data_IF_667380395374
#
_entry.id   IF_667380395374
#
_cell.length_a   1.000
_cell.length_b   1.000
_cell.length_c   1.000
_cell.angle_alpha   90.00
_cell.angle_beta   90.00
_cell.angle_gamma   90.00
#
_symmetry.space_group_name_H-M   'P 1'
#
loop_
_entity.id
_entity.type
_entity.pdbx_description
1 polymer ?
#
# COMPACT_ATOMS: atom_id res chain seq x y z
N UNK A 1 -73.67 48.98 66.37
CA UNK A 1 -72.39 48.27 65.80
C UNK A 1 -72.54 47.98 64.62
N UNK A 2 -71.54 48.42 63.93
CA UNK A 2 -71.86 48.98 62.19
C UNK A 2 -70.76 47.73 61.75
N UNK A 3 -71.15 47.01 60.76
CA UNK A 3 -70.27 46.58 59.38
C UNK A 3 -71.74 46.27 58.63
N UNK A 4 -72.09 45.89 57.15
CA UNK A 4 -71.61 46.12 55.86
C UNK A 4 -70.46 45.65 55.57
N UNK A 5 -70.16 44.32 54.76
CA UNK A 5 -70.74 44.35 53.17
C UNK A 5 -69.91 43.39 52.60
N UNK A 6 -71.22 42.86 50.98
CA UNK A 6 -70.09 42.19 50.46
C UNK A 6 -69.29 42.91 49.77
N UNK A 7 -68.02 42.03 49.29
CA UNK A 7 -67.42 41.80 47.59
C UNK A 7 -66.19 40.72 47.60
N UNK A 8 -66.06 40.29 46.34
CA UNK A 8 -65.59 39.11 46.02
C UNK A 8 -63.84 39.00 45.87
N UNK A 9 -63.57 37.76 45.84
CA UNK A 9 -62.82 37.69 44.42
C UNK A 9 -61.86 36.32 44.21
N UNK A 10 -62.37 35.68 43.51
CA UNK A 10 -61.38 35.33 42.64
C UNK A 10 -59.86 34.83 43.05
N UNK A 11 -59.75 33.89 43.69
CA UNK A 11 -58.57 32.71 43.45
C UNK A 11 -58.58 31.30 43.55
N UNK A 12 -59.30 31.01 42.85
CA UNK A 12 -59.23 29.35 42.43
C UNK A 12 -58.85 29.18 41.23
N UNK A 13 -58.76 29.71 40.38
CA UNK A 13 -58.53 29.15 38.66
C UNK A 13 -56.91 29.41 38.12
N UNK A 14 -56.23 30.50 38.99
CA UNK A 14 -55.01 30.64 38.29
C UNK A 14 -53.45 29.63 39.06
N UNK A 15 -53.95 28.35 39.28
CA UNK A 15 -52.81 27.34 39.68
C UNK A 15 -53.00 26.06 38.76
N UNK A 16 -53.90 26.25 37.96
CA UNK A 16 -53.67 24.56 37.33
C UNK A 16 -53.31 25.29 35.95
N UNK A 17 -53.56 26.39 35.76
CA UNK A 17 -52.72 26.75 33.99
C UNK A 17 -51.58 27.04 34.16
N UNK A 18 -50.64 27.25 35.40
CA UNK A 18 -49.17 27.29 35.51
C UNK A 18 -48.35 26.10 35.13
N UNK A 19 -48.94 25.16 35.93
CA UNK A 19 -48.65 23.95 35.67
C UNK A 19 -48.53 23.36 34.19
N UNK A 20 -49.80 23.89 33.80
CA UNK A 20 -49.54 23.23 32.49
C UNK A 20 -48.84 23.73 31.41
N UNK A 21 -48.42 25.27 31.38
CA UNK A 21 -47.73 25.61 30.35
C UNK A 21 -46.38 25.75 30.51
N UNK A 22 -45.59 25.39 32.12
CA UNK A 22 -44.88 24.90 32.36
C UNK A 22 -44.30 23.40 31.61
N UNK A 23 -44.86 22.41 31.18
CA UNK A 23 -44.84 21.36 30.44
C UNK A 23 -44.45 21.54 29.18
N UNK A 24 -45.53 22.49 28.58
CA UNK A 24 -45.94 22.65 27.40
C UNK A 24 -43.96 23.19 26.97
N UNK A 25 -44.04 24.08 27.51
CA UNK A 25 -42.48 24.99 27.33
C UNK A 25 -41.64 24.09 27.04
N UNK A 26 -41.44 23.31 28.07
CA UNK A 26 -40.36 22.05 28.43
C UNK A 26 -40.48 21.07 27.30
N UNK A 27 -41.46 20.67 26.81
CA UNK A 27 -41.71 19.67 25.56
C UNK A 27 -41.60 20.42 24.06
N UNK A 28 -41.35 21.99 24.47
CA UNK A 28 -41.30 22.15 22.78
C UNK A 28 -39.49 22.98 22.74
N UNK A 29 -38.70 22.40 24.40
CA UNK A 29 -36.98 22.55 24.12
C UNK A 29 -36.54 21.16 24.00
N UNK A 30 -37.35 19.97 23.97
CA UNK A 30 -36.99 18.76 23.50
C UNK A 30 -36.61 18.46 21.77
N UNK A 31 -37.16 19.36 21.31
CA UNK A 31 -37.43 19.09 19.50
C UNK A 31 -35.96 19.64 18.89
N UNK A 32 -34.83 20.23 19.51
CA UNK A 32 -33.96 20.59 18.65
C UNK A 32 -33.00 20.49 19.03
N UNK A 33 -31.81 19.20 18.46
CA UNK A 33 -30.38 19.04 18.91
C UNK A 33 -30.63 17.35 19.28
N UNK A 34 -31.54 16.79 18.28
CA UNK A 34 -30.74 15.19 17.54
C UNK A 34 -30.95 15.41 15.99
N UNK A 35 -30.48 16.31 15.13
CA UNK A 35 -29.89 16.65 13.61
C UNK A 35 -29.22 15.54 14.04
N UNK A 36 -29.62 14.13 14.06
CA UNK A 36 -29.12 12.89 13.36
C UNK A 36 -28.60 13.06 12.09
N UNK A 37 -27.25 13.56 11.98
CA UNK A 37 -26.96 13.20 10.28
C UNK A 37 -26.70 11.90 10.55
N UNK A 38 -27.75 11.62 9.76
CA UNK A 38 -27.65 10.17 8.86
C UNK A 38 -26.16 10.24 8.52
N UNK A 39 -25.29 9.29 9.49
CA UNK A 39 -24.46 8.87 8.80
C UNK A 39 -24.84 7.97 8.32
N UNK A 40 -24.99 8.21 6.87
CA UNK A 40 -25.28 6.84 5.77
C UNK A 40 -24.14 5.79 5.92
N UNK A 41 -24.10 5.29 7.44
CA UNK A 41 -23.82 3.78 7.28
C UNK A 41 -23.98 2.93 5.40
N UNK A 42 -23.40 3.47 4.51
CA UNK A 42 -23.25 2.30 3.58
C UNK A 42 -23.74 1.51 4.45
N UNK A 43 -24.77 0.65 4.32
CA UNK A 43 -25.11 -0.94 5.00
C UNK A 43 -24.34 -1.43 3.86
N UNK A 44 -23.10 -2.62 4.35
CA UNK A 44 -22.17 -2.87 3.33
C UNK A 44 -23.17 -4.50 3.15
N UNK A 45 -24.28 -3.63 1.74
CA UNK A 45 -24.61 -4.79 0.96
C UNK A 45 -23.82 -6.06 0.87
N UNK A 46 -24.42 -7.37 1.35
CA UNK A 46 -23.86 -8.81 1.90
C UNK A 46 -23.48 -9.72 0.51
N UNK A 47 -23.06 -8.73 -0.98
CA UNK A 47 -22.36 -9.32 -1.98
C UNK A 47 -20.99 -8.57 -2.23
N UNK A 48 -20.35 -8.76 -2.89
CA UNK A 48 -19.18 -8.28 -3.17
C UNK A 48 -19.78 -7.76 -4.60
N UNK A 49 -19.31 -5.85 -4.71
CA UNK A 49 -19.70 -5.38 -5.70
C UNK A 49 -18.32 -4.56 -6.30
N UNK A 50 -18.14 -4.10 -7.62
CA UNK A 50 -17.44 -3.26 -7.92
C UNK A 50 -17.68 -1.92 -7.83
N UNK A 51 -16.77 -1.01 -7.79
CA UNK A 51 -17.16 0.61 -7.80
C UNK A 51 -16.02 1.45 -8.07
N UNK A 52 -16.49 2.21 -9.24
CA UNK A 52 -15.46 3.34 -9.31
C UNK A 52 -14.67 4.07 -7.97
N UNK A 53 -13.65 4.38 -7.77
CA UNK A 53 -12.97 5.66 -7.13
C UNK A 53 -12.28 6.51 -8.28
N UNK A 54 -11.63 7.76 -7.74
CA UNK A 54 -10.25 8.08 -7.98
C UNK A 54 -9.39 7.68 -9.08
N UNK A 55 -9.75 8.33 -10.10
CA UNK A 55 -8.45 7.35 -11.27
C UNK A 55 -6.76 7.59 -10.48
N UNK A 56 -6.38 6.92 -11.23
CA UNK A 56 -4.78 7.31 -11.24
C UNK A 56 -4.95 7.64 -12.64
N UNK A 57 -3.64 9.04 -11.93
CA UNK A 57 -3.41 9.97 -12.54
C UNK A 57 -2.31 9.76 -13.96
N UNK A 58 -1.94 8.42 -14.35
CA UNK A 58 -1.36 8.23 -15.18
C UNK A 58 -1.83 6.32 -15.53
N UNK A 59 -1.94 6.64 -16.53
CA UNK A 59 -2.18 5.00 -17.44
C UNK A 59 -0.72 4.14 -17.08
N UNK A 60 -1.06 3.16 -16.39
CA UNK A 60 0.29 2.64 -16.21
C UNK A 60 0.19 0.69 -16.46
N UNK A 61 1.54 0.26 -17.49
CA UNK A 61 1.21 -1.28 -17.43
C UNK A 61 2.41 -1.68 -17.04
N UNK A 62 2.46 -2.79 -15.93
CA UNK A 62 3.91 -3.37 -15.47
C UNK A 62 4.40 -2.31 -14.23
N UNK A 63 3.07 -1.66 -13.83
CA UNK A 63 3.63 -0.97 -12.31
C UNK A 63 3.82 -2.16 -11.20
N UNK A 64 4.08 -1.44 -10.13
CA UNK A 64 3.20 -2.37 -8.67
C UNK A 64 2.56 -1.68 -7.73
N UNK A 65 2.67 -2.48 -7.28
CA UNK A 65 1.37 -1.78 -6.13
C UNK A 65 1.64 -2.49 -4.73
N UNK A 66 1.02 -1.98 -3.49
CA UNK A 66 1.24 -2.72 -2.35
C UNK A 66 0.20 -1.80 -1.08
N UNK A 67 0.17 -2.56 -0.07
CA UNK A 67 -0.64 -1.89 0.66
C UNK A 67 0.85 -1.54 1.37
N UNK A 68 0.72 -0.29 2.04
CA UNK A 68 1.50 0.25 3.23
C UNK A 68 0.95 -0.37 4.67
N UNK A 69 1.32 -0.57 5.80
CA UNK A 69 0.95 -0.90 6.97
C UNK A 69 -0.02 0.13 7.48
N UNK A 70 0.33 1.19 7.01
CA UNK A 70 -0.75 2.74 7.62
C UNK A 70 -2.17 2.36 6.35
N UNK A 71 -2.53 1.35 5.79
CA UNK A 71 -3.79 0.81 4.74
C UNK A 71 -3.54 1.73 3.76
N UNK A 72 -3.07 2.80 3.93
CA UNK A 72 -2.53 3.48 2.37
C UNK A 72 -1.82 2.24 0.92
N UNK A 73 -1.83 2.88 0.23
CA UNK A 73 -1.95 1.65 -1.08
C UNK A 73 -0.82 2.92 -1.91
N UNK A 74 0.67 2.16 -1.85
CA UNK A 74 1.46 2.70 -2.98
C UNK A 74 1.56 1.89 -4.55
N UNK A 75 1.72 2.94 -5.49
CA UNK A 75 1.75 2.56 -6.53
C UNK A 75 2.91 3.08 -7.24
N UNK A 76 3.86 2.44 -7.99
CA UNK A 76 5.04 2.84 -8.29
C UNK A 76 5.81 2.14 -9.42
N UNK A 77 6.14 2.94 -10.30
CA UNK A 77 6.65 2.46 -11.72
C UNK A 77 5.84 2.15 -13.11
N UNK A 78 6.02 1.42 -13.79
CA UNK A 78 5.59 0.98 -14.84
C UNK A 78 6.04 1.90 -16.35
N UNK A 79 5.11 1.30 -17.35
CA UNK A 79 5.14 1.77 -18.53
C UNK A 79 3.90 2.60 -18.77
N UNK A 80 4.49 3.88 -19.36
CA UNK A 80 3.26 4.81 -19.68
C UNK A 80 2.57 4.52 -20.58
N UNK A 81 1.66 5.46 -21.85
CA UNK A 81 0.53 4.92 -23.04
C UNK A 81 1.70 5.09 -24.10
N UNK A 82 2.86 6.23 -23.53
CA UNK A 82 3.76 6.58 -24.91
C UNK A 82 4.51 5.67 -24.84
N UNK A 83 4.66 4.65 -23.96
CA UNK A 83 5.43 3.17 -24.00
C UNK A 83 7.02 3.78 -23.47
N UNK A 84 6.76 4.13 -22.24
CA UNK A 84 8.16 5.03 -21.68
C UNK A 84 8.08 4.23 -20.26
N UNK A 85 8.82 3.97 -19.55
CA UNK A 85 9.32 3.48 -18.30
C UNK A 85 9.13 5.36 -17.34
N UNK A 86 8.35 4.86 -16.34
CA UNK A 86 8.16 6.60 -15.39
C UNK A 86 8.94 5.57 -14.11
N UNK A 87 9.39 6.88 -13.26
CA UNK A 87 9.55 7.05 -11.77
C UNK A 87 8.27 7.36 -10.93
N UNK A 88 7.24 7.79 -11.72
CA UNK A 88 6.24 8.14 -10.98
C UNK A 88 5.55 7.11 -9.46
N UNK A 89 5.21 7.81 -8.61
CA UNK A 89 4.90 7.16 -7.40
C UNK A 89 3.86 7.80 -6.54
N UNK A 90 2.53 7.13 -6.46
CA UNK A 90 1.50 7.71 -6.49
C UNK A 90 1.33 6.96 -4.74
N UNK A 91 0.43 7.87 -3.84
CA UNK A 91 -0.12 7.38 -2.66
C UNK A 91 -1.90 7.16 -3.14
N UNK A 92 -2.45 6.20 -2.76
CA UNK A 92 -3.65 6.36 -2.47
C UNK A 92 -4.40 6.05 -0.94
N UNK A 93 -4.95 7.21 -0.51
CA UNK A 93 -5.32 6.94 0.71
C UNK A 93 -6.86 7.91 0.47
N UNK A 94 -7.47 7.30 1.51
CA UNK A 94 -8.86 8.22 1.96
C UNK A 94 -10.04 8.20 0.20
N UNK A 95 -10.05 7.59 -0.08
CA UNK A 95 -10.68 7.84 -1.57
C UNK A 95 -9.77 8.50 -2.56
N UNK A 96 -8.47 8.98 -2.46
CA UNK A 96 -7.74 10.10 -3.59
C UNK A 96 -6.43 9.48 -3.42
N UNK A 97 -5.66 9.83 -4.93
CA UNK A 97 -4.34 9.73 -5.45
C UNK A 97 -3.57 10.95 -4.66
N UNK A 98 -2.30 10.93 -4.33
CA UNK A 98 -1.11 11.86 -4.51
C UNK A 98 0.16 11.48 -4.56
N UNK A 99 0.81 12.09 -5.35
CA UNK A 99 2.19 11.72 -5.48
C UNK A 99 2.93 11.73 -4.13
N UNK A 100 3.85 10.78 -3.93
CA UNK A 100 5.22 10.49 -3.08
C UNK A 100 5.89 12.23 -2.60
N UNK A 101 6.15 12.63 -1.80
CA UNK A 101 7.25 13.58 -1.77
C UNK A 101 8.32 14.22 -2.54
N UNK A 102 9.19 13.03 -2.85
CA UNK A 102 10.21 12.68 -4.32
C UNK A 102 9.05 11.14 -4.92
N UNK A 103 9.82 11.18 -6.45
CA UNK A 103 9.47 9.98 -6.99
C UNK A 103 10.63 8.84 -7.00
N UNK A 104 10.34 7.97 -7.46
CA UNK A 104 11.78 7.29 -7.58
C UNK A 104 13.01 7.56 -8.69
N UNK A 105 14.34 7.75 -8.54
CA UNK A 105 15.19 8.50 -8.72
C UNK A 105 15.38 7.45 -10.42
N UNK A 106 14.79 6.58 -10.39
CA UNK A 106 15.15 5.39 -11.74
C UNK A 106 13.91 5.00 -12.37
N UNK A 107 13.55 5.49 -13.59
CA UNK A 107 12.22 4.81 -13.97
C UNK A 107 12.38 3.63 -14.49
N UNK A 108 10.86 2.90 -13.86
CA UNK A 108 11.20 0.90 -13.66
C UNK A 108 9.74 0.81 -13.85
N UNK A 109 9.69 -0.77 -14.73
CA UNK A 109 8.72 -1.33 -15.26
C UNK A 109 9.25 -3.03 -14.96
N UNK A 110 7.88 -3.92 -14.54
CA UNK A 110 8.47 -4.87 -13.94
C UNK A 110 9.93 -4.90 -13.31
N UNK A 111 9.30 -4.76 -12.15
CA UNK A 111 10.46 -4.34 -11.01
C UNK A 111 10.07 -5.38 -9.79
N UNK A 112 10.62 -5.87 -8.85
CA UNK A 112 10.26 -6.79 -7.41
C UNK A 112 9.21 -5.60 -6.86
N UNK A 113 8.40 -5.63 -5.64
CA UNK A 113 8.44 -4.36 -4.86
C UNK A 113 8.00 -5.30 -3.42
N UNK A 114 8.43 -5.07 -2.14
CA UNK A 114 8.83 -5.34 -1.38
C UNK A 114 8.38 -4.56 -0.20
N UNK A 115 7.02 -4.63 1.03
CA UNK A 115 6.42 -4.12 1.70
C UNK A 115 7.28 -5.18 3.39
N UNK A 116 8.40 -4.19 3.98
CA UNK A 116 8.37 -4.90 5.58
C UNK A 116 7.70 -4.08 6.75
N UNK A 117 7.56 -4.57 7.26
CA UNK A 117 6.56 -4.02 8.69
C UNK A 117 7.69 -4.64 9.80
N UNK A 118 8.19 -3.54 10.14
CA UNK A 118 9.50 -3.57 10.99
C UNK A 118 8.86 -3.51 12.53
N UNK A 119 9.30 -4.12 13.72
CA UNK A 119 9.31 -4.37 14.89
C UNK A 119 8.56 -2.74 15.46
N UNK A 120 9.76 -2.10 15.25
CA UNK A 120 9.39 -0.98 15.50
C UNK A 120 7.72 -0.34 15.22
N UNK A 121 7.19 -0.56 14.73
CA UNK A 121 6.46 0.20 13.54
C UNK A 121 6.36 1.06 12.12
N UNK A 122 7.57 0.90 12.24
CA UNK A 122 8.12 1.57 10.83
C UNK A 122 7.78 0.77 9.71
N UNK A 123 7.50 1.16 8.49
CA UNK A 123 7.34 0.36 7.54
C UNK A 123 7.94 0.88 6.40
N UNK A 124 8.68 0.04 5.26
CA UNK A 124 9.89 0.16 4.42
C UNK A 124 9.66 -0.85 3.28
N UNK A 125 9.46 0.24 1.96
CA UNK A 125 9.42 -0.58 1.13
C UNK A 125 10.39 -0.82 -0.15
N UNK A 126 10.69 -1.68 -0.72
CA UNK A 126 11.41 -1.86 -1.25
C UNK A 126 11.80 -2.17 -3.06
N UNK A 127 11.89 -1.20 -3.83
CA UNK A 127 11.63 -0.97 -5.32
C UNK A 127 12.69 -1.80 -5.84
N UNK A 128 12.91 -2.91 -6.58
CA UNK A 128 14.17 -3.77 -6.83
C UNK A 128 14.12 -4.17 -8.11
N UNK A 129 15.22 -3.67 -9.25
CA UNK A 129 15.38 -3.87 -10.26
C UNK A 129 14.25 -3.50 -11.08
N UNK A 130 14.06 -4.31 -12.21
CA UNK A 130 12.96 -4.13 -13.51
C UNK A 130 13.57 -3.30 -14.65
N UNK A 131 12.86 -2.96 -15.74
CA UNK A 131 13.38 -2.45 -16.96
C UNK A 131 13.18 -0.92 -17.20
N UNK A 132 14.23 -0.26 -17.42
CA UNK A 132 13.99 1.09 -17.69
C UNK A 132 14.33 1.41 -19.31
N UNK A 133 13.81 2.45 -19.77
CA UNK A 133 13.67 2.53 -21.64
C UNK A 133 12.31 3.06 -21.98
N UNK A 134 12.48 2.41 -23.45
CA UNK A 134 10.99 3.14 -24.21
C UNK A 134 10.92 1.61 -25.20
N UNK A 135 9.88 1.49 -25.65
CA UNK A 135 9.34 0.45 -26.98
C UNK A 135 10.23 0.52 -27.88
N UNK A 136 10.77 -0.89 -27.72
CA UNK A 136 11.59 -1.14 -28.44
C UNK A 136 12.85 -0.89 -28.08
N UNK A 137 13.11 -0.81 -27.12
CA UNK A 137 14.84 -0.61 -26.52
C UNK A 137 14.51 -0.27 -24.84
N UNK A 138 14.51 -1.60 -23.99
CA UNK A 138 14.31 -1.17 -22.53
C UNK A 138 15.73 -2.22 -21.99
N UNK A 139 16.46 -1.71 -21.32
CA UNK A 139 17.58 -2.56 -20.53
C UNK A 139 17.11 -2.90 -19.03
N UNK A 140 17.50 -3.82 -18.62
CA UNK A 140 17.43 -3.87 -16.99
C UNK A 140 18.24 -3.10 -16.04
N UNK A 141 17.62 -2.70 -15.20
CA UNK A 141 18.71 -2.25 -13.91
C UNK A 141 18.85 -2.87 -13.04
N UNK A 142 20.08 -2.77 -12.53
CA UNK A 142 20.26 -3.16 -11.23
C UNK A 142 19.68 -2.06 -9.40
N UNK A 143 19.39 -1.05 -9.87
CA UNK A 143 18.69 0.17 -8.87
C UNK A 143 18.20 -0.77 -7.62
N UNK A 144 18.72 -0.69 -6.61
CA UNK A 144 17.46 -0.90 -5.68
C UNK A 144 17.19 0.46 -4.98
N UNK A 145 15.37 0.76 -4.43
CA UNK A 145 15.32 2.42 -3.83
C UNK A 145 14.67 1.96 -2.79
N UNK A 146 14.49 2.21 -1.66
CA UNK A 146 13.81 2.28 -0.32
C UNK A 146 12.81 3.41 -0.30
N UNK A 147 11.32 3.44 0.25
CA UNK A 147 10.70 4.13 0.65
C UNK A 147 10.33 4.07 2.18
N UNK A 148 10.66 5.09 2.71
CA UNK A 148 10.19 5.66 4.29
C UNK A 148 9.56 6.63 4.05
N UNK A 149 8.89 6.48 5.17
CA UNK A 149 7.75 7.59 5.73
C UNK A 149 8.90 8.85 6.79
N UNK A 150 8.70 9.81 6.35
CA UNK A 150 9.41 11.03 7.04
C UNK A 150 8.55 11.29 7.91
N UNK A 151 8.49 11.27 9.02
CA UNK A 151 7.57 11.55 10.17
C UNK A 151 7.58 13.99 10.38
N UNK A 152 8.28 13.86 10.03
CA UNK A 152 9.04 15.79 9.90
C UNK A 152 7.82 16.22 8.90
N UNK A 153 7.98 15.79 7.65
CA UNK A 153 6.95 16.21 6.70
C UNK A 153 6.13 15.07 6.14
N UNK A 154 5.66 14.22 7.41
CA UNK A 154 4.23 13.12 7.21
C UNK A 154 3.99 12.88 5.74
N UNK A 155 5.76 12.45 5.14
CA UNK A 155 5.57 12.02 3.57
C UNK A 155 6.20 10.59 3.69
N UNK A 156 5.70 10.32 2.50
CA UNK A 156 6.88 8.56 1.92
C UNK A 156 7.83 9.61 0.99
N UNK A 157 9.05 9.14 1.10
CA UNK A 157 10.17 9.73 0.38
C UNK A 157 10.96 8.55 -0.39
N UNK A 158 11.08 8.16 -1.29
CA UNK A 158 11.99 7.25 -1.76
C UNK A 158 13.08 8.07 -1.87
N UNK A 159 14.89 6.54 -2.00
CA UNK A 159 16.05 7.17 -1.91
C UNK A 159 16.66 5.87 -2.71
N UNK A 160 17.44 5.97 -3.36
CA UNK A 160 18.67 4.83 -3.67
C UNK A 160 19.31 4.52 -2.47
N UNK A 161 19.53 2.49 -2.16
CA UNK A 161 20.59 1.98 -1.38
C UNK A 161 21.63 1.21 -2.03
N UNK A 162 21.50 1.24 -3.23
CA UNK A 162 22.61 0.22 -3.90
C UNK A 162 22.08 -0.26 -5.09
N UNK A 163 22.87 -1.68 -5.43
CA UNK A 163 22.31 -1.75 -7.05
C UNK A 163 22.73 -3.34 -6.26
N UNK A 164 22.13 -4.35 -6.83
CA UNK A 164 21.69 -5.41 -7.32
C UNK A 164 23.38 -5.86 -7.75
N UNK A 165 23.70 -7.48 -7.71
CA UNK A 165 25.07 -7.67 -8.33
C UNK A 165 24.70 -7.91 -9.95
N UNK A 166 23.54 -8.09 -10.38
CA UNK A 166 23.19 -8.40 -11.68
C UNK A 166 22.20 -7.23 -11.69
N UNK A 167 21.88 -6.70 -13.35
CA UNK A 167 20.77 -5.51 -13.27
C UNK A 167 19.73 -6.56 -14.29
N UNK A 168 18.42 -6.81 -13.55
CA UNK A 168 17.41 -7.44 -13.35
C UNK A 168 16.01 -7.34 -13.58
N UNK A 169 15.18 -7.44 -14.68
CA UNK A 169 13.49 -7.35 -14.63
C UNK A 169 13.10 -8.22 -14.37
N UNK A 170 11.74 -8.74 -13.76
CA UNK A 170 11.29 -10.42 -13.60
C UNK A 170 11.60 -10.50 -12.58
N UNK A 171 12.35 -9.84 -11.72
CA UNK A 171 13.09 -10.55 -10.07
C UNK A 171 11.91 -11.25 -9.64
N UNK A 172 12.37 -12.01 -8.90
CA UNK A 172 11.13 -12.11 -7.68
C UNK A 172 11.86 -11.99 -6.29
N UNK A 173 10.87 -11.23 -5.32
CA UNK A 173 11.69 -10.95 -3.95
C UNK A 173 10.55 -11.19 -2.94
N UNK A 174 11.27 -11.28 -1.52
CA UNK A 174 10.40 -12.09 -0.41
C UNK A 174 11.14 -11.71 1.23
N UNK A 175 10.58 -11.13 2.11
CA UNK A 175 11.14 -11.11 3.32
C UNK A 175 10.29 -12.16 3.87
N UNK A 176 11.93 -12.67 4.41
CA UNK A 176 12.06 -13.77 5.34
C UNK A 176 11.45 -13.42 6.48
N UNK A 177 11.43 -12.50 7.40
CA UNK A 177 10.71 -11.54 8.59
C UNK A 177 12.04 -12.46 9.69
N UNK A 178 13.15 -12.66 9.21
CA UNK A 178 14.33 -12.70 10.17
C UNK A 178 15.31 -11.50 9.66
N UNK A 179 15.07 -10.55 8.78
CA UNK A 179 15.67 -9.24 8.83
C UNK A 179 16.25 -8.68 7.28
N UNK A 180 15.92 -9.84 6.38
CA UNK A 180 16.36 -10.19 5.16
C UNK A 180 15.10 -9.91 4.20
N UNK A 181 15.21 -9.23 3.03
CA UNK A 181 14.45 -9.16 1.67
C UNK A 181 15.32 -10.02 0.94
N UNK A 182 15.09 -11.48 0.21
CA UNK A 182 15.93 -12.03 -0.63
C UNK A 182 15.28 -11.74 -2.30
N UNK A 183 16.16 -12.02 -2.89
CA UNK A 183 16.10 -10.92 -4.02
C UNK A 183 16.55 -12.69 -5.06
N UNK A 184 15.72 -13.20 -6.01
CA UNK A 184 16.30 -14.27 -6.90
C UNK A 184 15.81 -14.17 -8.41
N UNK A 185 16.68 -14.29 -9.48
CA UNK A 185 16.45 -14.60 -10.95
C UNK A 185 16.16 -13.44 -11.37
N UNK A 186 15.03 -13.54 -12.18
CA UNK A 186 14.68 -12.54 -12.88
C UNK A 186 15.70 -12.38 -14.52
N UNK A 187 15.44 -11.53 -15.33
CA UNK A 187 15.71 -11.27 -16.74
C UNK A 187 16.55 -10.02 -17.14
N UNK A 188 17.89 -10.47 -17.53
CA UNK A 188 19.29 -9.70 -17.31
C UNK A 188 18.39 -9.56 -19.65
N UNK A 189 18.35 -7.72 -19.77
CA UNK A 189 18.33 -7.03 -20.90
C UNK A 189 18.69 -6.18 -21.26
N UNK A 190 19.61 -6.27 -22.04
CA UNK A 190 20.73 -5.35 -22.64
C UNK A 190 20.40 -4.29 -23.96
N UNK A 191 19.13 -4.29 -23.81
CA UNK A 191 18.42 -3.36 -25.05
C UNK A 191 17.83 -4.21 -25.57
N UNK A 192 16.60 -3.69 -26.71
CA UNK A 192 15.51 -3.99 -27.02
C UNK A 192 14.04 -4.80 -26.62
N UNK A 193 12.96 -5.20 -27.25
CA UNK A 193 12.15 -5.50 -26.38
C UNK A 193 11.99 -6.12 -25.21
N UNK A 194 10.85 -6.06 -24.64
CA UNK A 194 10.14 -6.78 -23.49
C UNK A 194 10.50 -8.43 -23.66
N UNK A 195 10.94 -8.91 -22.93
CA UNK A 195 10.66 -10.51 -23.30
C UNK A 195 11.92 -11.58 -24.01
N UNK A 196 12.87 -10.37 -24.32
CA UNK A 196 14.27 -11.31 -25.23
C UNK A 196 15.13 -11.21 -24.43
N UNK A 197 15.40 -10.81 -23.09
CA UNK A 197 16.44 -11.02 -22.01
C UNK A 197 17.22 -12.55 -21.90
N UNK A 198 17.97 -12.67 -20.97
CA UNK A 198 18.31 -14.51 -20.77
C UNK A 198 17.82 -14.35 -19.16
N UNK A 199 17.07 -15.00 -18.69
CA UNK A 199 17.26 -15.65 -16.99
C UNK A 199 18.14 -16.14 -16.28
N UNK A 200 18.07 -15.29 -15.27
CA UNK A 200 19.54 -15.56 -14.59
C UNK A 200 19.18 -16.58 -13.40
N UNK A 201 20.38 -17.09 -12.84
CA UNK A 201 20.21 -17.63 -11.51
C UNK A 201 20.80 -16.74 -10.03
N UNK A 202 21.06 -15.30 -10.72
CA UNK A 202 21.08 -14.43 -9.61
C UNK A 202 21.02 -13.98 -8.53
N UNK A 203 21.17 -14.33 -7.22
CA UNK A 203 20.20 -14.26 -6.15
C UNK A 203 21.00 -12.92 -5.17
N UNK A 204 20.50 -12.49 -4.64
CA UNK A 204 20.82 -11.52 -3.59
C UNK A 204 19.85 -11.14 -2.22
N UNK A 205 20.54 -10.73 -0.93
CA UNK A 205 19.34 -10.19 -0.02
C UNK A 205 19.70 -8.55 0.61
N UNK A 206 18.64 -8.24 0.71
CA UNK A 206 19.02 -6.67 1.75
C UNK A 206 19.09 -6.85 3.22
N UNK A 207 19.96 -6.26 3.84
CA UNK A 207 19.76 -6.39 5.31
C UNK A 207 18.85 -5.04 5.44
N UNK A 208 17.18 -5.46 6.12
CA UNK A 208 16.41 -4.35 6.10
C UNK A 208 16.71 -3.29 7.46
N UNK A 209 17.96 -3.47 7.98
CA UNK A 209 18.50 -2.80 9.37
C UNK A 209 19.23 -1.98 9.09
N UNK A 210 20.23 -2.80 8.08
CA UNK A 210 21.87 -1.89 7.76
C UNK A 210 21.21 -1.32 6.04
N UNK A 211 20.46 -1.80 5.37
CA UNK A 211 20.16 -1.36 3.78
C UNK A 211 21.45 -1.82 3.16
N UNK A 212 22.39 -3.01 3.55
CA UNK A 212 23.74 -3.49 2.57
C UNK A 212 22.37 -4.69 1.81
N UNK A 213 23.22 -4.60 0.64
CA UNK A 213 23.07 -5.95 -0.39
C UNK A 213 23.80 -6.57 -0.20
N UNK A 214 23.37 -7.69 -0.01
CA UNK A 214 24.47 -8.80 -0.12
C UNK A 214 24.30 -9.76 -1.69
N UNK A 215 25.59 -9.93 -1.98
CA UNK A 215 25.17 -11.14 -3.31
C UNK A 215 25.10 -12.50 -2.61
N UNK A 216 24.68 -13.72 -2.63
CA UNK A 216 24.24 -14.83 -1.72
C UNK A 216 24.13 -15.63 -2.99
N UNK A 217 24.25 -17.07 -2.70
CA UNK A 217 24.32 -18.29 -3.15
C UNK A 217 23.43 -18.71 -4.22
N UNK A 218 23.91 -18.41 -5.86
CA UNK A 218 22.61 -18.69 -7.07
C UNK A 218 22.12 -19.88 -6.87
N UNK A 219 20.79 -19.36 -7.47
CA UNK A 219 19.86 -20.80 -7.52
C UNK A 219 20.07 -21.86 -8.42
N UNK A 220 20.27 -23.26 -8.52
CA UNK A 220 20.60 -23.90 -9.45
C UNK A 220 19.81 -23.70 -11.18
N UNK A 221 18.64 -23.46 -10.99
CA UNK A 221 17.84 -23.08 -11.79
C UNK A 221 17.51 -21.40 -12.45
N UNK A 222 17.95 -21.23 -13.65
CA UNK A 222 17.61 -19.40 -13.98
C UNK A 222 16.57 -19.61 -14.08
N UNK A 223 15.60 -18.07 -13.26
CA UNK A 223 14.12 -18.13 -13.76
C UNK A 223 13.88 -16.67 -13.77
N UNK A 224 12.98 -16.38 -14.16
CA UNK A 224 12.08 -15.18 -14.69
C UNK A 224 10.14 -15.27 -15.20
N UNK A 225 9.60 -14.59 -14.29
CA UNK A 225 8.54 -14.30 -14.08
C UNK A 225 7.75 -15.00 -13.42
N UNK A 226 8.70 -15.85 -12.31
CA UNK A 226 8.37 -16.75 -10.87
C UNK A 226 7.94 -16.09 -9.88
N UNK A 227 7.60 -16.80 -8.85
CA UNK A 227 7.38 -16.55 -8.06
C UNK A 227 8.06 -17.03 -6.97
N UNK A 228 8.61 -15.72 -5.51
CA UNK A 228 9.63 -16.05 -4.40
C UNK A 228 8.72 -15.74 -3.43
N UNK A 229 8.09 -16.75 -2.34
CA UNK A 229 7.66 -16.68 -1.14
C UNK A 229 8.13 -17.12 0.30
N UNK A 230 8.30 -16.40 1.22
CA UNK A 230 8.78 -17.09 2.73
C UNK A 230 7.27 -18.58 2.64
N UNK A 231 8.28 -19.42 3.30
CA UNK A 231 7.23 -20.90 3.84
C UNK A 231 7.51 -20.31 5.54
N UNK A 232 6.75 -20.26 5.98
CA UNK A 232 6.58 -20.35 7.47
C UNK A 232 6.83 -21.61 7.95
N UNK A 233 8.09 -22.70 8.38
CA UNK A 233 8.29 -23.57 8.50
C UNK A 233 8.13 -23.67 10.28
N UNK A 234 7.65 -24.98 10.40
CA UNK A 234 7.26 -25.34 11.76
C UNK A 234 8.82 -24.67 13.16
N UNK A 235 8.46 -23.99 13.87
CA UNK A 235 9.38 -23.40 14.44
C UNK A 235 10.77 -22.90 13.83
N UNK A 236 10.21 -21.30 13.70
CA UNK A 236 11.04 -20.50 13.24
C UNK A 236 12.68 -20.66 12.48
N UNK A 237 12.17 -21.40 11.46
CA UNK A 237 13.00 -21.74 10.08
C UNK A 237 12.30 -21.04 9.04
N UNK A 238 12.77 -19.85 8.93
CA UNK A 238 11.77 -18.98 7.43
C UNK A 238 13.20 -19.92 6.41
N UNK A 239 12.15 -20.36 5.59
CA UNK A 239 12.74 -21.03 4.36
C UNK A 239 12.45 -20.34 3.06
N UNK A 240 12.81 -19.74 2.40
CA UNK A 240 11.99 -18.79 0.92
C UNK A 240 11.93 -20.34 -0.25
N UNK A 241 11.00 -20.38 -0.89
CA UNK A 241 10.43 -20.82 -1.94
C UNK A 241 10.40 -20.11 -2.91
N UNK A 242 11.23 -21.02 -3.76
CA UNK A 242 11.18 -19.97 -5.50
C UNK A 242 10.66 -21.02 -6.72
N UNK A 243 9.28 -20.69 -6.91
CA UNK A 243 8.70 -21.83 -7.88
C UNK A 243 8.32 -21.20 -9.23
N UNK A 244 8.70 -22.37 -10.18
CA UNK A 244 8.81 -22.14 -11.89
C UNK A 244 9.02 -21.06 -12.29
N UNK A 245 8.50 -20.72 -13.25
CA UNK A 245 9.94 -19.74 -14.06
C UNK A 245 9.92 -20.07 -15.19
N UNK A 246 10.40 -19.11 -16.27
CA UNK A 246 10.34 -19.27 -17.65
C UNK A 246 11.42 -20.71 -18.57
N UNK A 247 12.13 -21.09 -17.84
CA UNK A 247 13.46 -22.05 -18.82
C UNK A 247 12.49 -22.95 -19.33
N UNK A 248 12.09 -23.13 -20.31
CA UNK A 248 11.96 -24.52 -21.63
C UNK A 248 10.85 -24.92 -20.76
N UNK A 249 10.06 -24.63 -20.56
CA UNK A 249 8.88 -25.51 -19.79
C UNK A 249 9.38 -26.04 -18.78
N UNK A 250 10.26 -26.23 -17.79
CA UNK A 250 11.19 -26.71 -17.13
C UNK A 250 10.54 -26.28 -15.34
N UNK A 251 9.59 -26.73 -14.63
CA UNK A 251 8.92 -26.88 -13.43
C UNK A 251 10.25 -27.21 -12.51
N UNK A 252 10.50 -26.14 -12.02
CA UNK A 252 11.68 -26.09 -11.03
C UNK A 252 11.18 -25.44 -9.54
N UNK A 253 10.99 -25.84 -8.67
CA UNK A 253 10.85 -25.24 -7.18
C UNK A 253 11.92 -25.27 -6.06
N UNK A 254 12.96 -24.59 -5.28
CA UNK A 254 13.64 -24.61 -5.02
C UNK A 254 13.72 -23.80 -3.36
N UNK A 255 14.65 -24.78 -2.63
CA UNK A 255 14.25 -24.06 -1.28
C UNK A 255 15.70 -23.29 -0.99
N UNK A 256 15.50 -21.76 -0.32
CA UNK A 256 16.47 -21.24 0.35
C UNK A 256 16.56 -21.11 1.59
N UNK A 257 17.60 -21.53 2.41
CA UNK A 257 17.14 -21.72 4.11
C UNK A 257 18.18 -20.32 4.41
N UNK A 258 17.10 -19.92 5.01
CA UNK A 258 17.84 -17.98 5.61
C UNK A 258 18.59 -18.95 7.26
#
# INVERSE_FOLDING_TARGET
MINKSACGNLFGASFCLIRACMYILYSLLLVVIIGVTSITSQAQTTKPEWRYTASLPLSLTGHKSITLHTGEVLVCGGITSSGASTSSSFIYKNGAWSQTANQLQFARAYHSLVAVSKQNGESIVFAIGGYSGTTGNYTSIPSVEVLQFNAGTKSWSWRMIGNLPAAVGNCAAAYDKKGFVIISGGRILNGGGLNIGIPTVSSARININTLAIDRIGNMATARSEHSTLMLNGAKGDSIILTASGEINNISATELLNG
#
